data_IF_508259109073
#
_entry.id   IF_508259109073
#
_cell.length_a   1.000
_cell.length_b   1.000
_cell.length_c   1.000
_cell.angle_alpha   90.00
_cell.angle_beta   90.00
_cell.angle_gamma   90.00
#
_symmetry.space_group_name_H-M   'P 1'
#
loop_
_entity.id
_entity.type
_entity.pdbx_description
1 polymer ?
#
# COMPACT_ATOMS: atom_id res chain seq x y z
N UNK A 1 35.71 4.39 -20.62
CA UNK A 1 35.34 3.75 -19.64
C UNK A 1 34.03 3.70 -19.19
N UNK A 2 33.06 3.08 -19.28
CA UNK A 2 32.08 2.77 -18.51
C UNK A 2 31.64 1.74 -18.16
N UNK A 3 32.35 0.75 -17.06
CA UNK A 3 31.82 -0.89 -17.45
C UNK A 3 31.45 -1.22 -15.59
N UNK A 4 31.84 -0.39 -14.96
CA UNK A 4 31.57 -0.58 -13.24
C UNK A 4 29.71 -0.22 -13.17
N UNK A 5 28.72 0.25 -13.87
CA UNK A 5 27.27 0.66 -13.88
C UNK A 5 26.54 -0.72 -14.00
N UNK A 6 27.28 -1.83 -15.21
CA UNK A 6 26.30 -3.04 -15.43
C UNK A 6 26.71 -3.73 -14.07
N UNK A 7 27.87 -4.07 -13.55
CA UNK A 7 28.36 -5.18 -12.74
C UNK A 7 27.46 -4.89 -11.55
N UNK A 8 27.16 -3.58 -11.12
CA UNK A 8 26.63 -3.28 -10.06
C UNK A 8 24.56 -3.29 -10.17
N UNK A 9 24.48 -3.17 -11.31
CA UNK A 9 22.93 -3.74 -11.90
C UNK A 9 22.65 -5.10 -11.87
N UNK A 10 23.77 -5.68 -12.56
CA UNK A 10 23.83 -7.21 -12.34
C UNK A 10 23.70 -8.05 -11.14
N UNK A 11 24.19 -7.35 -9.82
CA UNK A 11 24.92 -7.76 -8.71
C UNK A 11 23.28 -7.95 -7.99
N UNK A 12 22.92 -6.66 -8.45
CA UNK A 12 21.52 -5.78 -7.62
C UNK A 12 20.31 -6.96 -8.11
N UNK A 13 20.07 -7.07 -9.32
CA UNK A 13 19.41 -7.86 -10.30
C UNK A 13 19.21 -9.81 -9.48
N UNK A 14 20.69 -9.73 -9.39
CA UNK A 14 20.66 -11.21 -8.61
C UNK A 14 20.67 -11.25 -7.59
N UNK A 15 20.53 -10.21 -6.50
CA UNK A 15 20.05 -10.29 -4.86
C UNK A 15 18.67 -10.39 -4.70
N UNK A 16 18.41 -9.62 -5.98
CA UNK A 16 16.36 -9.10 -5.72
C UNK A 16 15.58 -10.81 -6.18
N UNK A 17 16.40 -11.37 -7.43
CA UNK A 17 15.70 -12.77 -7.89
C UNK A 17 16.11 -14.11 -6.97
N UNK A 18 17.23 -13.80 -5.95
CA UNK A 18 17.21 -14.99 -4.83
C UNK A 18 16.12 -14.84 -3.97
N UNK A 19 16.39 -13.60 -3.31
CA UNK A 19 14.88 -13.61 -2.30
C UNK A 19 13.67 -13.54 -2.86
N UNK A 20 13.63 -13.33 -4.18
CA UNK A 20 12.07 -13.86 -4.77
C UNK A 20 11.61 -15.36 -4.57
N UNK A 21 13.20 -15.75 -5.25
CA UNK A 21 13.28 -17.55 -4.91
C UNK A 21 12.74 -17.87 -3.26
N UNK A 22 13.52 -17.21 -2.54
CA UNK A 22 13.39 -17.98 -1.05
C UNK A 22 12.09 -17.51 -0.97
N UNK A 23 11.41 -16.47 -0.95
CA UNK A 23 10.08 -15.97 -0.26
C UNK A 23 9.17 -17.45 -0.88
N UNK A 24 9.61 -17.26 -2.34
CA UNK A 24 8.61 -18.49 -2.95
C UNK A 24 8.63 -19.53 -2.44
N UNK A 25 10.10 -20.45 -2.22
CA UNK A 25 10.52 -21.36 -1.44
C UNK A 25 10.18 -21.09 0.26
N UNK A 26 9.91 -20.41 0.74
CA UNK A 26 9.48 -20.43 2.28
C UNK A 26 8.03 -20.24 2.66
N UNK A 27 7.46 -20.06 1.43
CA UNK A 27 5.79 -20.34 1.04
C UNK A 27 5.30 -18.54 1.83
N UNK A 28 6.54 -17.52 2.04
CA UNK A 28 6.23 -16.06 2.51
C UNK A 28 6.17 -15.22 1.27
N UNK A 29 5.84 -15.95 0.09
CA UNK A 29 5.19 -14.61 -0.98
C UNK A 29 3.96 -14.61 -1.01
N UNK A 30 3.01 -14.91 -0.08
CA UNK A 30 1.88 -14.68 -0.18
C UNK A 30 1.65 -13.35 0.82
N UNK A 31 2.44 -13.07 1.69
CA UNK A 31 2.78 -12.02 2.69
C UNK A 31 3.27 -11.26 2.27
N UNK A 32 3.80 -11.19 1.10
CA UNK A 32 4.93 -10.09 0.38
C UNK A 32 4.02 -9.26 -0.10
N UNK A 33 3.21 -10.08 -0.99
CA UNK A 33 2.38 -9.58 -2.16
C UNK A 33 1.05 -9.20 -1.19
N UNK A 34 0.66 -9.13 -0.22
CA UNK A 34 -0.15 -8.53 1.02
C UNK A 34 0.16 -7.10 1.55
N UNK A 35 1.87 -7.18 1.39
CA UNK A 35 2.02 -6.00 2.15
C UNK A 35 2.59 -4.93 1.17
N UNK A 36 3.02 -5.75 -0.26
CA UNK A 36 2.67 -4.62 -1.24
C UNK A 36 1.64 -3.89 -1.84
N UNK A 37 0.35 -4.81 -1.85
CA UNK A 37 -0.96 -4.46 -2.18
C UNK A 37 -1.45 -3.28 -1.20
N UNK A 38 -0.72 -3.53 0.44
CA UNK A 38 -1.51 -2.62 1.20
C UNK A 38 -0.78 -1.44 1.12
N UNK A 39 0.74 -1.39 0.86
CA UNK A 39 1.49 -0.09 0.55
C UNK A 39 0.69 0.93 -0.68
N UNK A 40 0.35 0.32 -1.95
CA UNK A 40 -0.18 0.46 -2.81
C UNK A 40 -1.24 1.79 -2.19
N UNK A 41 -2.65 0.55 -1.76
CA UNK A 41 -3.46 1.31 -1.06
C UNK A 41 -3.59 2.21 -0.09
N UNK A 42 -2.48 2.61 0.94
CA UNK A 42 -1.98 3.68 1.91
C UNK A 42 -2.22 4.68 0.94
N UNK A 43 -1.02 4.89 -0.29
CA UNK A 43 -1.34 5.90 -1.35
C UNK A 43 -2.42 6.29 -1.65
N UNK A 44 -3.19 5.12 -2.28
CA UNK A 44 -4.70 5.68 -3.19
C UNK A 44 -5.23 6.26 -1.78
N UNK A 45 -5.36 5.55 -0.43
CA UNK A 45 -6.30 6.40 -0.05
C UNK A 45 -5.99 7.31 0.94
N UNK A 46 -4.99 7.77 0.99
CA UNK A 46 -3.92 8.97 1.21
C UNK A 46 -4.61 10.02 0.33
N UNK A 47 -4.42 9.91 -0.94
CA UNK A 47 -4.75 10.90 -1.91
C UNK A 47 -6.02 11.00 -2.09
N UNK A 48 -6.74 10.05 -1.69
CA UNK A 48 -8.35 10.36 -1.95
C UNK A 48 -9.01 11.02 -0.51
N UNK A 49 -8.55 11.11 0.57
CA UNK A 49 -8.63 11.91 1.66
C UNK A 49 -7.66 13.28 1.30
N UNK A 50 -6.82 13.36 0.62
CA UNK A 50 -6.75 14.60 0.34
C UNK A 50 -7.51 15.28 -0.76
N UNK A 51 -8.02 15.06 -1.86
CA UNK A 51 -8.80 15.31 -2.73
C UNK A 51 -10.10 15.57 -1.52
N UNK A 52 -10.60 14.74 -0.86
CA UNK A 52 -11.82 14.95 0.02
C UNK A 52 -11.67 16.28 1.11
N UNK A 53 -9.91 16.40 1.31
CA UNK A 53 -10.11 18.01 2.16
C UNK A 53 -10.03 18.97 1.46
N UNK A 54 -9.49 19.05 -0.04
CA UNK A 54 -9.67 20.15 -0.87
C UNK A 54 -10.53 20.52 -1.54
N UNK A 55 -11.85 19.78 -1.21
CA UNK A 55 -13.03 19.81 -2.03
C UNK A 55 -12.84 19.30 -3.53
N UNK A 56 -11.82 19.14 -3.99
CA UNK A 56 -11.59 18.14 -4.82
C UNK A 56 -12.52 16.84 -5.52
N UNK A 57 -13.08 16.35 -4.63
CA UNK A 57 -13.71 14.68 -4.95
C UNK A 57 -15.03 14.67 -3.70
N UNK A 58 -16.20 14.94 -4.60
CA UNK A 58 -17.60 14.88 -3.62
C UNK A 58 -18.04 13.74 -4.01
N UNK A 59 -17.87 12.77 -3.10
CA UNK A 59 -18.62 11.33 -2.65
C UNK A 59 -20.04 11.16 -2.19
N UNK A 60 -21.23 10.39 -2.52
CA UNK A 60 -21.98 9.50 -1.92
C UNK A 60 -21.19 8.97 -0.14
N UNK A 61 -21.44 9.32 0.89
CA UNK A 61 -21.20 8.43 2.22
C UNK A 61 -21.17 6.88 1.99
N UNK A 62 -20.20 6.52 2.63
CA UNK A 62 -20.39 5.08 2.58
C UNK A 62 -21.14 4.88 3.49
N UNK A 63 -22.26 3.34 3.03
CA UNK A 63 -23.07 3.38 2.65
C UNK A 63 -23.26 2.31 4.80
N UNK A 64 -23.93 2.48 5.55
CA UNK A 64 -23.75 1.85 6.96
C UNK A 64 -23.16 1.15 7.35
N UNK A 65 -23.11 -0.35 6.77
CA UNK A 65 -22.83 -1.18 7.46
C UNK A 65 -20.87 -0.71 6.87
N UNK A 66 -20.46 -0.15 5.82
CA UNK A 66 -19.39 0.07 5.54
C UNK A 66 -18.62 1.36 6.19
N UNK A 67 -19.42 2.21 6.99
CA UNK A 67 -19.00 3.04 7.72
C UNK A 67 -17.51 3.05 8.79
N UNK A 68 -18.01 1.96 9.59
CA UNK A 68 -16.94 1.94 10.51
C UNK A 68 -15.33 1.31 9.79
N UNK A 69 -15.75 0.67 9.20
CA UNK A 69 -14.24 -0.38 8.45
C UNK A 69 -13.86 0.95 7.34
N UNK A 70 -14.79 1.75 7.04
CA UNK A 70 -13.83 3.07 5.98
C UNK A 70 -13.51 4.30 7.13
N UNK A 71 -13.56 4.31 8.26
CA UNK A 71 -13.56 5.51 9.52
C UNK A 71 -12.02 4.63 10.17
N UNK A 72 -11.79 3.31 10.17
CA UNK A 72 -10.90 2.72 10.69
C UNK A 72 -9.98 3.04 9.85
N UNK A 73 -9.86 2.73 8.38
CA UNK A 73 -8.87 2.85 7.23
C UNK A 73 -8.36 4.28 7.47
N UNK A 74 -9.14 5.40 7.79
CA UNK A 74 -9.32 6.56 7.85
C UNK A 74 -8.18 6.69 9.31
N UNK A 75 -8.18 6.01 10.17
CA UNK A 75 -7.49 5.94 11.54
C UNK A 75 -5.83 5.32 10.57
N UNK A 76 -5.86 4.59 10.42
CA UNK A 76 -5.08 3.64 10.22
C UNK A 76 -4.37 4.77 9.17
N UNK A 77 -4.27 5.45 8.05
CA UNK A 77 -3.67 6.56 7.27
C UNK A 77 -3.04 7.44 7.90
N UNK A 78 -4.04 8.07 8.80
CA UNK A 78 -3.70 9.13 9.66
C UNK A 78 -2.25 8.47 10.17
N UNK A 79 -2.33 8.10 10.67
CA UNK A 79 -0.94 7.44 11.43
C UNK A 79 0.18 7.64 10.75
N UNK A 80 0.41 7.50 9.67
CA UNK A 80 1.54 7.47 8.31
C UNK A 80 1.88 8.53 7.90
N UNK A 81 3.50 8.81 8.21
CA UNK A 81 3.90 10.40 7.57
C UNK A 81 4.67 10.02 6.27
N UNK A 82 3.88 10.34 4.98
CA UNK A 82 4.86 10.61 4.04
C UNK A 82 6.37 11.23 3.83
N UNK A 83 6.32 11.91 4.74
CA UNK A 83 7.83 12.93 4.75
C UNK A 83 8.78 11.92 5.68
N UNK A 84 8.17 10.91 6.74
CA UNK A 84 9.57 10.26 7.53
C UNK A 84 9.45 8.98 7.18
N UNK A 85 8.61 8.28 6.37
CA UNK A 85 8.53 6.82 6.01
C UNK A 85 8.19 6.47 4.64
N UNK A 86 8.25 6.27 3.76
CA UNK A 86 7.43 5.45 2.37
C UNK A 86 6.61 4.25 2.81
N UNK A 87 5.74 4.37 1.85
CA UNK A 87 4.50 3.63 2.15
C UNK A 87 4.90 2.37 2.21
N UNK A 88 5.89 1.09 2.00
CA UNK A 88 6.27 0.07 1.94
C UNK A 88 6.46 0.06 3.40
N UNK A 89 7.43 0.90 4.01
CA UNK A 89 8.33 0.49 5.67
C UNK A 89 7.03 0.73 5.93
N UNK A 90 6.42 1.88 6.32
CA UNK A 90 4.77 1.75 6.98
C UNK A 90 3.67 0.67 6.79
N UNK A 91 3.86 0.21 5.83
CA UNK A 91 3.13 -1.02 5.63
C UNK A 91 3.80 -2.70 6.40
N UNK A 92 5.12 -2.29 5.92
CA UNK A 92 5.85 -3.56 6.93
C UNK A 92 5.37 -3.40 9.06
N UNK A 93 5.63 -2.36 8.88
CA UNK A 93 5.46 -1.69 10.58
C UNK A 93 3.99 -2.05 11.14
N UNK A 94 3.40 -2.61 10.21
CA UNK A 94 1.80 -2.20 10.28
C UNK A 94 1.45 -3.78 11.19
N UNK A 95 0.48 -3.50 12.02
CA UNK A 95 -0.15 -4.87 12.34
C UNK A 95 -0.98 -5.44 11.74
N UNK A 96 -1.02 -6.77 11.71
CA UNK A 96 -1.40 -7.82 10.26
C UNK A 96 -3.06 -7.57 10.32
N UNK A 97 -3.75 -7.03 10.76
CA UNK A 97 -4.99 -6.82 11.26
C UNK A 97 -5.47 -5.92 9.75
N UNK A 98 -4.42 -4.97 10.42
CA UNK A 98 -4.57 -3.82 9.60
C UNK A 98 -4.57 -3.48 8.38
N UNK A 99 -3.15 -4.52 7.95
CA UNK A 99 -3.05 -4.61 6.61
C UNK A 99 -4.34 -5.79 6.08
N UNK A 100 -4.83 -6.31 6.06
CA UNK A 100 -5.86 -7.53 5.87
C UNK A 100 -7.17 -6.05 5.45
N UNK A 101 -7.42 -5.39 6.86
CA UNK A 101 -8.77 -4.54 6.57
C UNK A 101 -8.14 -3.98 5.61
N UNK A 102 -6.93 -3.08 5.39
CA UNK A 102 -6.83 -2.31 4.11
C UNK A 102 -7.30 -2.82 3.09
N UNK A 103 -7.08 -3.98 2.90
CA UNK A 103 -7.03 -4.92 1.50
C UNK A 103 -8.38 -5.60 1.22
N UNK A 104 -9.00 -6.13 2.48
CA UNK A 104 -10.54 -6.37 1.93
C UNK A 104 -11.37 -5.02 1.74
N UNK A 105 -10.95 -3.69 2.43
CA UNK A 105 -12.11 -2.76 1.88
C UNK A 105 -11.33 -1.90 0.26
N UNK A 106 -10.44 -2.44 -0.21
CA UNK A 106 -9.74 -2.26 -1.86
C UNK A 106 -11.20 -1.98 -2.45
N UNK A 107 -12.36 -2.98 -3.13
CA UNK A 107 -13.29 -2.29 -3.85
C UNK A 107 -13.48 -1.36 -3.33
N UNK A 108 -14.54 -0.72 -2.46
CA UNK A 108 -14.41 0.71 -2.22
C UNK A 108 -14.01 1.70 -2.44
N UNK A 109 -12.83 1.94 -1.95
CA UNK A 109 -11.41 2.76 -2.41
C UNK A 109 -11.37 2.79 -4.25
N UNK A 110 -11.09 1.45 -4.25
CA UNK A 110 -11.59 1.42 -5.94
C UNK A 110 -12.66 2.09 -6.64
N UNK A 111 -13.47 2.16 -6.20
CA UNK A 111 -15.24 2.67 -6.71
C UNK A 111 -14.90 4.54 -6.64
N UNK A 112 -14.55 4.61 -5.54
CA UNK A 112 -14.22 6.09 -5.02
C UNK A 112 -12.88 6.91 -6.10
N UNK A 113 -11.76 6.10 -6.15
CA UNK A 113 -10.72 6.54 -7.23
C UNK A 113 -11.61 6.61 -8.39
N UNK A 114 -12.25 5.69 -9.13
CA UNK A 114 -12.94 5.54 -10.37
C UNK A 114 -13.51 6.93 -11.11
N UNK A 115 -14.09 7.55 -10.08
CA UNK A 115 -15.12 9.11 -10.29
C UNK A 115 -14.00 10.14 -9.59
N UNK A 116 -13.94 10.60 -11.13
CA UNK A 116 -13.08 12.19 -11.20
C UNK A 116 -13.66 13.42 -10.69
#
# INVERSE_FOLDING_TARGET
MPEFGEASASVMMRGTAMEALAEVATGRFAERMLLDAAARLLLVVKRVLLLRATGMLREAAPRPPQRRAVSEVERIVARWNPGATTAAEFAQDMAPRDVVLLVNLAPIWAGVAARP
#
